data_IF_291653712130
#
_entry.id   IF_291653712130
#
_cell.length_a   1.000
_cell.length_b   1.000
_cell.length_c   1.000
_cell.angle_alpha   90.00
_cell.angle_beta   90.00
_cell.angle_gamma   90.00
#
_symmetry.space_group_name_H-M   'P 1'
#
loop_
_entity.id
_entity.type
_entity.pdbx_description
1 polymer ?
#
# COMPACT_ATOMS: atom_id res chain seq x y z
N UNK A 1 -6.26 -8.77 22.10
CA UNK A 1 -5.52 -8.17 22.11
C UNK A 1 -5.49 -7.38 20.26
N UNK A 2 -6.09 -6.30 19.67
CA UNK A 2 -5.61 -6.36 18.33
C UNK A 2 -4.56 -5.54 18.15
N UNK A 3 -3.53 -5.91 17.13
CA UNK A 3 -2.18 -5.64 17.01
C UNK A 3 -2.34 -3.87 16.82
N UNK A 4 -1.69 -3.27 17.00
CA UNK A 4 -1.13 -2.12 16.58
C UNK A 4 -0.59 -2.18 15.47
N UNK A 5 -1.24 -0.56 15.25
CA UNK A 5 -0.31 -0.19 13.80
C UNK A 5 1.28 -0.46 13.25
N UNK A 6 2.04 -0.45 14.48
CA UNK A 6 3.53 -0.26 15.02
C UNK A 6 3.60 -1.77 14.94
N UNK A 7 2.80 -2.55 15.70
CA UNK A 7 3.11 -4.14 15.47
C UNK A 7 2.84 -4.83 14.19
N UNK A 8 1.69 -4.57 13.36
CA UNK A 8 1.70 -4.74 11.90
C UNK A 8 2.62 -4.10 11.46
N UNK A 9 3.38 -2.47 11.36
CA UNK A 9 4.48 -2.56 10.53
C UNK A 9 5.74 -3.28 10.84
N UNK A 10 6.07 -3.90 11.77
CA UNK A 10 7.17 -4.48 12.46
C UNK A 10 7.29 -6.22 11.82
N UNK A 11 5.73 -6.31 11.75
CA UNK A 11 5.53 -8.05 11.63
C UNK A 11 5.69 -7.60 9.94
N UNK A 12 5.17 -6.95 9.23
CA UNK A 12 5.50 -6.63 7.61
C UNK A 12 7.22 -6.81 7.07
N UNK A 13 7.51 -5.48 7.89
CA UNK A 13 8.77 -5.45 7.98
C UNK A 13 10.01 -6.29 7.84
N UNK A 14 9.52 -7.25 9.18
CA UNK A 14 10.19 -8.71 9.09
C UNK A 14 10.05 -9.57 7.88
N UNK A 15 8.77 -10.01 7.30
CA UNK A 15 8.46 -10.48 5.67
C UNK A 15 9.36 -10.05 5.17
N UNK A 16 9.44 -9.03 4.97
CA UNK A 16 10.14 -7.93 3.63
C UNK A 16 11.67 -8.61 3.52
N UNK A 17 12.25 -8.60 4.97
CA UNK A 17 13.41 -8.55 5.18
C UNK A 17 13.74 -10.26 4.99
N UNK A 18 12.91 -10.78 5.37
CA UNK A 18 12.79 -12.65 4.92
C UNK A 18 13.23 -12.48 3.33
N UNK A 19 11.79 -12.30 2.77
CA UNK A 19 11.94 -12.32 1.34
C UNK A 19 12.97 -11.62 0.59
N UNK A 20 13.86 -10.45 0.88
CA UNK A 20 14.89 -10.31 0.24
C UNK A 20 15.94 -10.78 0.60
N UNK A 21 16.22 -11.19 2.00
CA UNK A 21 17.22 -12.20 1.94
C UNK A 21 17.09 -13.31 1.11
N UNK A 22 16.26 -14.24 1.02
CA UNK A 22 15.57 -15.21 0.48
C UNK A 22 16.12 -14.93 -1.31
N UNK A 23 15.79 -14.06 -1.45
CA UNK A 23 16.07 -13.84 -2.96
C UNK A 23 17.59 -13.13 -2.89
N UNK A 24 18.69 -13.01 -2.29
CA UNK A 24 19.90 -12.53 -2.43
C UNK A 24 20.27 -11.18 -2.78
N UNK A 25 19.02 -10.75 -2.52
CA UNK A 25 18.83 -8.92 -2.64
C UNK A 25 20.09 -7.91 -1.27
N UNK A 26 20.72 -7.35 -1.73
CA UNK A 26 21.22 -6.52 -0.82
C UNK A 26 20.48 -6.25 0.70
N UNK A 27 20.92 -6.29 1.87
CA UNK A 27 19.99 -5.70 3.06
C UNK A 27 19.42 -4.72 3.24
N UNK A 28 18.43 -4.15 3.79
CA UNK A 28 18.17 -2.89 3.60
C UNK A 28 17.14 -2.79 4.40
N UNK A 29 17.36 -2.57 5.69
CA UNK A 29 15.91 -3.05 7.17
C UNK A 29 15.51 -1.32 7.13
N UNK A 30 16.15 -0.33 6.60
CA UNK A 30 15.46 1.23 6.71
C UNK A 30 14.49 0.97 5.86
N UNK A 31 14.69 0.20 3.87
CA UNK A 31 13.16 0.42 2.96
C UNK A 31 12.81 -0.74 3.39
N UNK A 32 13.06 -1.83 4.38
CA UNK A 32 11.81 -3.21 4.48
C UNK A 32 10.88 -2.42 5.36
N UNK A 33 10.89 -1.39 6.53
CA UNK A 33 10.10 -1.12 7.15
C UNK A 33 9.52 0.15 6.40
N UNK A 34 10.27 1.20 5.60
CA UNK A 34 9.68 2.37 4.67
C UNK A 34 8.38 1.51 4.71
N UNK A 35 8.53 0.65 3.38
CA UNK A 35 7.45 -0.11 2.54
C UNK A 35 6.78 -0.89 3.26
N UNK A 36 7.39 -1.47 4.62
CA UNK A 36 5.88 -2.08 5.39
C UNK A 36 5.00 -0.96 6.16
N UNK A 37 5.65 -0.03 6.49
CA UNK A 37 4.62 1.45 6.63
C UNK A 37 3.74 1.49 5.78
N UNK A 38 4.17 1.99 4.28
CA UNK A 38 3.62 2.55 3.32
C UNK A 38 2.47 1.48 3.07
N UNK A 39 2.73 0.21 2.81
CA UNK A 39 1.74 -0.65 2.73
C UNK A 39 0.81 -0.60 3.90
N UNK A 40 0.95 -0.53 5.30
CA UNK A 40 -0.09 -0.40 6.38
C UNK A 40 -0.43 0.67 6.26
N UNK A 41 -0.22 1.55 5.91
CA UNK A 41 -1.43 3.22 5.71
C UNK A 41 -2.55 2.87 4.34
N UNK A 42 -1.86 2.18 3.64
CA UNK A 42 -2.99 1.77 2.37
C UNK A 42 -3.68 0.67 3.12
N UNK A 43 -3.66 -0.38 3.62
CA UNK A 43 -4.48 -1.17 4.06
C UNK A 43 -5.56 -0.37 5.25
N UNK A 44 -5.24 0.24 6.09
CA UNK A 44 -5.76 0.98 6.76
C UNK A 44 -6.97 2.11 6.13
N UNK A 45 -6.52 2.75 5.16
CA UNK A 45 -7.30 3.09 4.49
C UNK A 45 -8.45 2.25 3.70
N UNK A 46 -7.65 1.05 2.74
CA UNK A 46 -9.08 0.15 2.38
C UNK A 46 -9.98 0.25 3.57
N UNK A 47 -9.12 -0.86 5.11
CA UNK A 47 -10.49 -0.63 5.87
C UNK A 47 -11.34 0.26 6.18
N UNK A 48 -10.94 1.46 5.84
CA UNK A 48 -11.52 2.63 6.19
C UNK A 48 -12.67 3.04 5.17
N UNK A 49 -12.15 2.68 4.17
CA UNK A 49 -13.10 2.72 2.66
C UNK A 49 -13.94 1.67 2.23
N UNK A 50 -13.83 0.35 3.01
CA UNK A 50 -14.38 -0.60 3.29
C UNK A 50 -15.45 -0.76 4.39
N UNK A 51 -15.28 -0.29 5.40
CA UNK A 51 -16.35 0.74 6.01
C UNK A 51 -17.11 1.69 5.75
N UNK A 52 -16.51 2.62 4.89
CA UNK A 52 -17.51 3.56 4.40
C UNK A 52 -18.74 2.75 3.16
N UNK A 53 -18.10 1.52 2.42
CA UNK A 53 -19.25 0.83 1.79
C UNK A 53 -20.06 0.20 3.00
N UNK A 54 -19.62 -0.36 3.63
CA UNK A 54 -20.73 -0.95 4.85
C UNK A 54 -22.06 -0.26 5.36
N UNK A 55 -21.40 1.21 5.32
CA UNK A 55 -22.67 1.89 5.99
C UNK A 55 -23.17 2.43 4.92
N UNK A 56 -23.32 1.55 3.97
CA UNK A 56 -23.93 3.00 2.62
C UNK A 56 -24.87 1.78 2.31
N UNK A 57 -24.68 0.66 2.38
CA UNK A 57 -26.30 -0.57 2.33
C UNK A 57 -25.59 -1.72 1.35
N UNK A 58 -23.89 -1.95 1.46
CA UNK A 58 -23.72 -3.23 1.35
C UNK A 58 -23.35 -3.92 2.67
N UNK A 59 -23.72 -4.79 2.27
CA UNK A 59 -23.63 -5.85 4.28
C UNK A 59 -22.70 -6.81 4.10
N UNK A 60 -22.00 -6.91 2.77
CA UNK A 60 -21.06 -7.92 3.27
C UNK A 60 -19.48 -7.50 3.22
N UNK A 61 -19.19 -7.46 4.05
CA UNK A 61 -17.82 -7.12 4.42
C UNK A 61 -16.73 -7.62 3.59
N UNK A 62 -16.40 -8.59 3.23
CA UNK A 62 -15.86 -9.11 2.56
C UNK A 62 -15.77 -8.45 0.64
N UNK A 63 -17.07 -8.19 -0.13
CA UNK A 63 -17.15 -7.39 -1.04
C UNK A 63 -16.70 -5.89 -0.94
N UNK A 64 -17.54 -5.38 0.26
CA UNK A 64 -17.04 -4.04 1.03
C UNK A 64 -15.57 -3.80 0.88
N UNK A 65 -14.43 -4.57 0.94
CA UNK A 65 -13.26 -4.52 1.36
C UNK A 65 -12.48 -5.14 -0.13
N UNK A 66 -12.71 -5.63 -1.14
CA UNK A 66 -12.64 -6.16 -2.31
C UNK A 66 -12.63 -4.70 -3.03
N UNK A 67 -13.94 -4.16 -3.02
CA UNK A 67 -14.07 -2.89 -3.82
C UNK A 67 -12.83 -1.81 -3.14
N UNK A 68 -13.48 -1.47 -2.09
CA UNK A 68 -12.07 -0.67 -1.43
C UNK A 68 -10.93 -0.55 -2.05
N UNK A 69 -10.37 -1.57 -1.89
CA UNK A 69 -9.33 -2.01 -2.41
C UNK A 69 -8.80 -2.05 -3.71
N UNK A 70 -9.98 -2.55 -4.43
CA UNK A 70 -9.83 -1.90 -5.74
C UNK A 70 -10.00 -0.31 -5.78
N UNK A 71 -10.93 0.40 -5.71
CA UNK A 71 -10.93 1.91 -5.91
C UNK A 71 -9.48 2.37 -5.79
N UNK A 72 -8.92 1.78 -4.23
CA UNK A 72 -7.32 2.68 -4.14
C UNK A 72 -6.41 2.20 -4.78
N UNK A 73 -6.34 0.91 -4.94
CA UNK A 73 -5.51 0.24 -6.11
C UNK A 73 -5.41 0.95 -7.44
N UNK A 74 -6.90 1.30 -7.94
CA UNK A 74 -6.76 2.26 -9.11
C UNK A 74 -6.36 3.87 -9.09
N UNK A 75 -6.73 4.23 -7.74
CA UNK A 75 -6.04 5.51 -7.78
C UNK A 75 -4.63 5.78 -7.46
N UNK A 76 -4.13 5.06 -7.06
CA UNK A 76 -2.56 4.40 -7.04
C UNK A 76 -1.69 4.35 -8.74
N UNK A 77 -2.77 3.14 -8.99
CA UNK A 77 -2.42 3.22 -10.58
C UNK A 77 -2.10 4.65 -11.44
N UNK A 78 -3.36 5.21 -11.45
CA UNK A 78 -3.91 6.33 -11.83
C UNK A 78 -2.81 7.49 -12.05
N UNK A 79 -2.46 7.49 -10.62
CA UNK A 79 -1.16 8.37 -10.26
C UNK A 79 0.31 7.93 -11.13
N UNK A 80 0.51 6.77 -11.07
CA UNK A 80 1.93 6.03 -11.26
C UNK A 80 2.02 5.97 -13.13
N UNK A 81 0.73 6.18 -13.82
CA UNK A 81 0.55 6.10 -14.81
C UNK A 81 0.66 7.98 -15.55
N UNK A 82 -0.03 8.46 -14.48
CA UNK A 82 0.58 9.70 -14.80
C UNK A 82 1.44 10.38 -14.72
N UNK A 83 2.44 9.99 -13.88
CA UNK A 83 3.99 10.13 -13.94
C UNK A 83 4.97 9.55 -15.05
N UNK A 84 4.44 8.28 -14.96
CA UNK A 84 5.14 8.04 -16.56
C UNK A 84 5.00 8.94 -17.63
N UNK A 85 3.30 8.89 -17.72
CA UNK A 85 3.06 10.24 -18.95
C UNK A 85 4.29 11.87 -18.50
N UNK A 86 4.02 12.00 -17.73
CA UNK A 86 5.05 13.44 -17.87
C UNK A 86 6.49 13.14 -17.74
N UNK A 87 7.16 11.89 -17.31
CA UNK A 87 8.49 11.44 -17.54
C UNK A 87 8.44 9.72 -17.99
N UNK A 88 8.69 9.69 -19.34
CA UNK A 88 8.50 8.20 -19.85
C UNK A 88 10.12 7.70 -19.59
N UNK A 89 10.91 8.39 -19.53
CA UNK A 89 12.44 7.70 -19.16
C UNK A 89 12.52 7.08 -17.64
N UNK A 90 11.75 7.53 -16.96
CA UNK A 90 11.16 7.22 -15.40
C UNK A 90 11.56 5.82 -14.92
N UNK A 91 11.59 4.92 -14.69
CA UNK A 91 11.68 3.74 -13.74
C UNK A 91 10.05 3.52 -13.77
N UNK A 92 9.53 2.57 -14.03
CA UNK A 92 7.64 2.03 -13.56
C UNK A 92 7.40 1.99 -12.32
N UNK A 93 8.90 0.91 -11.70
CA UNK A 93 8.57 1.29 -10.25
C UNK A 93 9.12 2.23 -9.25
N UNK A 94 10.02 2.86 -9.81
CA UNK A 94 9.69 4.68 -8.99
C UNK A 94 8.57 5.16 -9.70
N UNK A 95 7.96 5.48 -10.61
CA UNK A 95 7.01 6.01 -10.48
C UNK A 95 5.43 5.15 -9.49
N UNK A 96 5.77 3.98 -9.49
CA UNK A 96 4.98 3.04 -7.86
C UNK A 96 5.09 3.77 -7.24
N UNK A 97 6.33 3.93 -6.68
CA UNK A 97 6.77 4.28 -5.18
C UNK A 97 6.34 5.82 -5.24
N UNK A 98 6.78 6.23 -6.24
CA UNK A 98 6.19 7.69 -6.27
C UNK A 98 4.84 7.72 -6.04
N UNK A 99 3.94 7.35 -6.74
CA UNK A 99 2.34 6.87 -6.53
C UNK A 99 2.10 6.60 -5.50
N UNK A 100 1.76 5.62 -5.00
CA UNK A 100 2.21 5.37 -3.55
C UNK A 100 2.21 6.61 -2.10
N UNK A 101 3.34 7.06 -2.33
CA UNK A 101 3.88 8.41 -1.15
C UNK A 101 2.82 9.80 -1.66
N UNK A 102 2.16 9.44 -2.83
CA UNK A 102 1.65 10.97 -3.15
C UNK A 102 0.07 10.45 -2.84
N UNK A 103 -0.52 9.59 -2.86
CA UNK A 103 -1.49 8.98 -2.40
C UNK A 103 -1.73 8.94 -1.09
N UNK A 104 -0.83 8.47 -0.20
CA UNK A 104 -0.76 8.57 1.01
C UNK A 104 -0.67 9.97 1.83
N UNK A 105 0.06 10.99 1.20
CA UNK A 105 0.12 12.50 1.61
C UNK A 105 -0.72 13.07 1.09
N UNK A 106 -1.48 12.72 -0.15
CA UNK A 106 -2.45 14.04 -0.35
C UNK A 106 -4.14 13.45 0.39
N UNK A 107 -4.17 11.70 0.80
CA UNK A 107 -5.56 11.21 0.93
C UNK A 107 -5.48 10.90 2.26
#
# INVERSE_FOLDING_TARGET
>A
MSDSFWDKVQKRAYFNYLNRKNSNIPEDSYQDWIDAMDDEIIDSKIAEDAYYHYIKGNTDPVSNWEIAKGEIMDRIRFLAFYLHVSDINKSPVENWVNAKKMYISQF
#
